data_IF_636215372093
#
_entry.id   IF_636215372093
#
_cell.length_a   1.000
_cell.length_b   1.000
_cell.length_c   1.000
_cell.angle_alpha   90.00
_cell.angle_beta   90.00
_cell.angle_gamma   90.00
#
_symmetry.space_group_name_H-M   'P 1'
#
loop_
_entity.id
_entity.type
_entity.pdbx_description
1 polymer ?
#
# COMPACT_ATOMS: atom_id res chain seq x y z
N UNK A 1 7.52 -3.79 10.05
CA UNK A 1 8.90 -4.75 9.15
C UNK A 1 7.95 -5.65 8.72
N UNK A 2 7.97 -6.66 9.58
CA UNK A 2 7.00 -8.13 9.51
C UNK A 2 6.30 -8.09 8.10
N UNK A 3 4.99 -7.70 7.89
CA UNK A 3 4.19 -7.45 6.93
C UNK A 3 4.92 -7.17 5.46
N UNK A 4 5.67 -6.38 4.89
CA UNK A 4 6.25 -6.29 3.84
C UNK A 4 7.27 -7.21 3.27
N UNK A 5 8.10 -7.99 4.64
CA UNK A 5 9.09 -8.76 4.27
C UNK A 5 8.23 -10.10 4.36
N UNK A 6 7.08 -10.39 4.75
CA UNK A 6 6.07 -11.92 4.48
C UNK A 6 5.46 -11.14 2.67
N UNK A 7 5.00 -10.26 2.60
CA UNK A 7 4.83 -10.04 1.05
C UNK A 7 5.82 -10.64 0.00
N UNK A 8 7.05 -9.63 0.29
CA UNK A 8 8.39 -10.13 -0.53
C UNK A 8 8.59 -11.96 -0.63
N UNK A 9 8.73 -12.37 0.59
CA UNK A 9 8.46 -13.86 0.57
C UNK A 9 7.44 -14.51 -0.12
N UNK A 10 6.29 -13.94 -0.21
CA UNK A 10 5.40 -14.76 -0.81
C UNK A 10 5.41 -14.23 -2.28
N UNK A 11 5.73 -13.13 -2.97
CA UNK A 11 6.18 -12.55 -4.37
C UNK A 11 7.25 -14.10 -4.74
N UNK A 12 8.27 -14.10 -3.94
CA UNK A 12 9.34 -14.76 -4.24
C UNK A 12 8.65 -16.38 -4.29
N UNK A 13 7.83 -17.10 -3.11
CA UNK A 13 7.47 -18.70 -2.78
C UNK A 13 6.44 -18.48 -4.27
N UNK A 14 5.36 -17.91 -4.13
CA UNK A 14 4.09 -18.08 -4.69
C UNK A 14 4.15 -17.50 -6.45
N UNK A 15 5.27 -16.83 -7.06
CA UNK A 15 5.46 -16.01 -8.23
C UNK A 15 6.80 -16.29 -9.00
N UNK A 16 7.58 -16.97 -8.07
CA UNK A 16 9.80 -17.14 -8.74
C UNK A 16 10.19 -15.57 -8.69
N UNK A 17 9.74 -14.65 -8.28
CA UNK A 17 10.13 -12.89 -8.51
C UNK A 17 11.19 -13.53 -7.51
N UNK A 18 12.40 -12.62 -8.28
CA UNK A 18 13.88 -13.05 -7.43
C UNK A 18 13.99 -12.10 -5.91
N UNK A 19 14.38 -12.77 -5.05
CA UNK A 19 13.83 -11.51 -3.51
C UNK A 19 15.01 -10.32 -4.20
N UNK A 20 15.53 -10.37 -4.72
CA UNK A 20 17.04 -9.05 -5.01
C UNK A 20 16.30 -8.34 -5.82
N UNK A 21 15.11 -8.78 -6.46
CA UNK A 21 13.94 -7.62 -7.13
C UNK A 21 13.43 -7.16 -6.01
N UNK A 22 13.54 -7.06 -5.11
CA UNK A 22 12.32 -6.77 -4.09
C UNK A 22 12.84 -5.72 -3.15
N UNK A 23 12.36 -4.66 -2.22
CA UNK A 23 12.74 -4.22 -0.78
C UNK A 23 12.10 -3.64 -0.07
N UNK A 24 11.88 -4.63 1.02
CA UNK A 24 10.82 -4.18 2.25
C UNK A 24 11.23 -2.88 2.64
N UNK A 25 10.02 -2.21 2.51
CA UNK A 25 10.45 -0.95 3.52
C UNK A 25 9.05 -0.53 4.06
N UNK A 26 9.45 0.09 5.14
CA UNK A 26 8.57 0.62 6.03
C UNK A 26 8.96 2.32 6.52
N UNK A 27 7.55 2.94 5.74
CA UNK A 27 7.53 4.37 6.61
C UNK A 27 7.56 4.49 7.77
N UNK A 28 8.09 5.17 8.59
CA UNK A 28 7.62 5.32 9.80
C UNK A 28 7.32 6.17 10.36
N UNK A 29 5.97 6.62 9.98
CA UNK A 29 5.11 8.22 11.01
C UNK A 29 5.07 8.73 12.42
N UNK A 30 5.62 7.76 13.17
CA UNK A 30 4.96 6.99 14.44
C UNK A 30 4.03 6.08 15.04
N UNK A 31 3.24 5.99 16.10
CA UNK A 31 2.42 5.23 16.46
C UNK A 31 1.75 5.57 17.27
N UNK A 32 0.11 5.16 17.57
CA UNK A 32 -0.58 5.62 18.97
C UNK A 32 -0.25 4.55 19.46
N UNK A 33 0.72 3.59 19.39
CA UNK A 33 0.91 2.81 20.92
C UNK A 33 2.22 2.98 21.65
N UNK A 34 1.84 3.89 22.42
CA UNK A 34 3.34 4.47 22.99
C UNK A 34 3.55 3.59 24.26
N UNK A 35 2.76 2.85 24.70
CA UNK A 35 3.20 1.79 26.21
C UNK A 35 3.85 1.16 26.07
N UNK A 36 4.40 0.37 24.55
CA UNK A 36 5.29 -0.68 24.54
C UNK A 36 6.75 -0.56 24.42
N UNK A 37 7.74 -1.11 25.08
CA UNK A 37 8.64 -0.59 25.70
C UNK A 37 9.85 -1.36 24.80
N UNK A 38 9.09 -2.44 24.24
CA UNK A 38 10.03 -3.09 23.07
C UNK A 38 9.68 -2.15 21.87
N UNK A 39 8.92 -1.04 21.41
CA UNK A 39 9.09 -0.48 20.17
C UNK A 39 10.18 -0.26 19.58
N UNK A 40 10.40 -1.03 18.65
CA UNK A 40 11.35 -0.93 17.40
C UNK A 40 12.04 0.43 17.02
N UNK A 41 11.18 1.36 17.07
CA UNK A 41 10.95 2.41 16.15
C UNK A 41 10.98 3.69 16.97
N UNK A 42 10.12 5.30 16.33
CA UNK A 42 10.07 6.74 17.05
C UNK A 42 9.10 6.15 17.90
N UNK A 43 9.20 6.22 19.53
CA UNK A 43 8.20 6.57 20.34
C UNK A 43 7.77 8.02 19.97
N UNK A 44 6.74 8.40 19.32
CA UNK A 44 5.62 9.59 18.91
C UNK A 44 4.75 9.04 18.38
N UNK A 45 3.78 10.49 18.99
CA UNK A 45 2.22 10.12 18.35
C UNK A 45 2.38 10.14 16.70
N UNK A 46 1.41 9.49 16.10
CA UNK A 46 1.68 8.93 14.65
C UNK A 46 0.89 10.67 14.40
N UNK A 47 2.14 10.62 13.09
CA UNK A 47 1.73 12.14 12.51
C UNK A 47 0.58 11.95 11.39
N UNK A 48 0.14 13.13 11.19
CA UNK A 48 -1.18 13.19 10.10
C UNK A 48 -1.35 13.79 8.93
N UNK A 49 -1.75 13.64 7.99
CA UNK A 49 -2.80 14.90 6.71
C UNK A 49 -0.59 15.38 6.47
N UNK A 50 -0.79 16.46 5.96
CA UNK A 50 0.32 16.93 4.82
C UNK A 50 2.39 16.59 4.99
N UNK A 51 2.25 16.57 6.97
CA UNK A 51 3.42 16.19 7.08
C UNK A 51 3.66 14.40 6.61
N UNK A 52 2.55 14.31 6.89
CA UNK A 52 2.70 12.43 6.28
C UNK A 52 2.71 12.45 4.72
N UNK A 53 1.66 13.11 4.13
CA UNK A 53 1.81 13.01 2.60
C UNK A 53 3.10 13.39 2.16
N UNK A 54 3.59 14.74 3.03
CA UNK A 54 5.35 14.97 2.33
C UNK A 54 6.33 13.72 2.43
N UNK A 55 6.18 12.94 3.46
CA UNK A 55 6.84 11.72 3.81
C UNK A 55 6.65 10.73 2.71
N UNK A 56 5.58 10.95 2.54
CA UNK A 56 5.34 9.99 1.17
C UNK A 56 6.23 10.31 -0.31
N UNK A 57 5.66 11.22 -0.34
CA UNK A 57 6.30 11.99 -1.64
C UNK A 57 7.51 12.27 -1.76
N UNK A 58 8.42 12.64 -0.82
CA UNK A 58 9.54 12.97 -0.49
C UNK A 58 10.91 11.30 -0.65
N UNK A 59 10.03 10.55 -0.40
CA UNK A 59 10.37 8.76 -0.51
C UNK A 59 10.02 8.15 -1.69
N UNK A 60 8.98 8.90 -2.32
CA UNK A 60 8.62 8.44 -4.22
C UNK A 60 9.52 8.87 -4.61
N UNK A 61 9.47 10.80 -4.76
CA UNK A 61 10.38 11.29 -5.70
C UNK A 61 11.83 11.73 -4.99
N UNK A 62 12.35 11.22 -4.11
CA UNK A 62 13.73 11.42 -3.80
C UNK A 62 14.80 10.52 -4.96
N UNK A 63 16.00 11.51 -5.35
CA UNK A 63 16.63 11.44 -6.61
C UNK A 63 17.52 10.43 -6.29
N UNK A 64 17.51 9.01 -7.26
CA UNK A 64 17.64 7.90 -7.34
C UNK A 64 16.90 6.82 -8.71
N UNK A 65 16.45 5.70 -8.64
CA UNK A 65 15.59 5.20 -9.59
C UNK A 65 14.57 5.37 -9.22
N UNK A 66 13.43 5.97 -9.84
CA UNK A 66 12.22 6.04 -9.46
C UNK A 66 11.35 5.33 -8.86
N UNK A 67 10.94 5.21 -7.62
CA UNK A 67 9.56 3.86 -7.20
C UNK A 67 8.89 4.26 -7.87
N UNK A 68 8.53 4.76 -8.88
CA UNK A 68 6.89 5.01 -9.33
C UNK A 68 6.81 3.76 -10.55
N UNK A 69 7.67 3.25 -10.85
CA UNK A 69 7.44 1.78 -11.31
C UNK A 69 7.28 0.35 -10.03
N UNK A 70 7.57 0.95 -8.97
CA UNK A 70 6.78 -0.39 -8.09
C UNK A 70 5.58 -0.27 -7.42
N UNK A 71 4.96 -1.52 -7.80
CA UNK A 71 3.50 -1.67 -7.12
C UNK A 71 3.87 -1.32 -5.27
N UNK A 72 3.01 -0.04 -5.11
CA UNK A 72 2.75 0.07 -3.73
C UNK A 72 1.53 -0.72 -3.57
N UNK A 73 1.43 -1.05 -2.51
CA UNK A 73 0.47 -2.05 -2.03
C UNK A 73 -0.02 -1.35 -0.31
N UNK A 74 -0.64 -0.33 -0.56
CA UNK A 74 -1.40 0.43 0.73
C UNK A 74 -2.64 1.35 0.35
N UNK A 75 -3.55 0.24 0.20
CA UNK A 75 -5.17 0.93 -0.75
C UNK A 75 -6.01 1.00 0.66
N UNK A 76 -7.16 1.27 1.05
CA UNK A 76 -8.68 0.69 1.45
C UNK A 76 -9.05 -0.44 0.59
N UNK A 77 -9.31 -1.46 1.19
CA UNK A 77 -9.45 -2.59 0.40
C UNK A 77 -10.70 -2.58 0.40
N UNK A 78 -11.48 -1.93 1.32
CA UNK A 78 -13.21 -1.48 0.60
C UNK A 78 -13.53 -0.96 -0.53
N UNK A 79 -12.61 0.11 -1.08
CA UNK A 79 -12.95 0.75 -2.47
C UNK A 79 -13.01 0.22 -3.38
N UNK A 80 -11.64 -0.22 -3.09
CA UNK A 80 -11.02 -0.93 -4.45
C UNK A 80 -11.40 -2.54 -5.08
N UNK A 81 -12.02 -3.47 -3.80
CA UNK A 81 -13.03 -4.26 -4.14
C UNK A 81 -14.48 -3.75 -5.30
N UNK A 82 -14.72 -3.03 -4.24
CA UNK A 82 -16.31 -2.02 -5.19
C UNK A 82 -15.85 -1.74 -6.54
N UNK A 83 -14.63 -0.95 -6.73
CA UNK A 83 -14.29 -0.57 -7.87
C UNK A 83 -13.92 -1.68 -8.78
N UNK A 84 -13.26 -2.47 -8.64
CA UNK A 84 -13.16 -3.76 -9.15
C UNK A 84 -14.48 -4.56 -9.28
N UNK A 85 -15.51 -4.99 -8.97
CA UNK A 85 -17.06 -5.50 -9.18
C UNK A 85 -17.91 -4.87 -10.09
N UNK A 86 -17.74 -3.39 -9.60
CA UNK A 86 -18.29 -2.55 -10.73
C UNK A 86 -17.54 -2.22 -11.98
N UNK A 87 -16.29 -2.70 -12.29
CA UNK A 87 -15.76 -3.22 -13.69
C UNK A 87 -15.71 -3.99 -14.19
N UNK A 88 -16.49 -5.53 -13.52
CA UNK A 88 -16.60 -6.41 -13.84
C UNK A 88 -17.77 -6.77 -14.38
N UNK A 89 -19.02 -5.68 -14.15
CA UNK A 89 -20.28 -5.74 -14.13
C UNK A 89 -20.31 -5.03 -15.40
N UNK A 90 -19.49 -4.33 -15.54
CA UNK A 90 -19.50 -2.79 -16.78
C UNK A 90 -19.16 -3.98 -17.60
N UNK A 91 -18.06 -4.74 -17.71
CA UNK A 91 -17.52 -5.52 -18.71
C UNK A 91 -18.32 -6.34 -19.26
N UNK A 92 -19.34 -7.34 -18.48
CA UNK A 92 -20.20 -8.41 -18.90
C UNK A 92 -21.46 -7.99 -19.17
N UNK A 93 -22.18 -6.90 -18.44
CA UNK A 93 -23.29 -6.12 -19.07
C UNK A 93 -23.51 -5.03 -20.08
N UNK A 94 -22.46 -4.32 -20.54
CA UNK A 94 -22.32 -3.16 -21.30
C UNK A 94 -22.68 -2.09 -20.59
N UNK A 95 -23.00 -2.44 -19.46
CA UNK A 95 -23.42 -0.67 -18.62
C UNK A 95 -22.39 0.18 -18.59
N UNK A 96 -22.55 1.25 -18.46
CA UNK A 96 -21.49 2.34 -17.50
C UNK A 96 -21.23 1.90 -15.86
N UNK A 97 -19.87 1.90 -15.99
CA UNK A 97 -19.37 1.59 -14.24
C UNK A 97 -19.55 2.37 -13.09
N UNK A 98 -20.37 4.08 -13.61
CA UNK A 98 -21.76 4.18 -12.50
C UNK A 98 -22.93 3.84 -12.79
N UNK A 99 -23.25 2.79 -13.41
CA UNK A 99 -24.64 1.93 -13.69
C UNK A 99 -24.31 0.93 -12.60
N UNK A 100 -23.27 0.13 -13.12
CA UNK A 100 -22.53 -1.34 -12.55
C UNK A 100 -22.64 -0.55 -10.76
N UNK A 101 -21.94 0.57 -10.06
CA UNK A 101 -21.92 1.39 -8.88
C UNK A 101 -23.12 0.65 -8.38
N UNK A 102 -24.10 1.20 -8.56
CA UNK A 102 -25.58 1.26 -8.07
C UNK A 102 -25.96 0.17 -7.73
N UNK A 103 -25.52 -1.12 -8.58
CA UNK A 103 -25.67 -2.74 -7.66
C UNK A 103 -25.03 -3.36 -7.08
N UNK A 104 -24.08 -2.27 -6.42
CA UNK A 104 -23.45 -2.87 -5.07
C UNK A 104 -23.66 -1.91 -3.86
#
# INVERSE_FOLDING_TARGET
MGITVGKLTLYTACTGVPSQMGLPVVLDCGTNNLADPFYISRLQKRVHGEKCEQLVDDFTNAPGKPISERKFGAGTVGTGIVDLIAQAISRETGKTVEESRKQI
#
